data_IF_509895994768
#
_entry.id   IF_509895994768
#
_cell.length_a   1.000
_cell.length_b   1.000
_cell.length_c   1.000
_cell.angle_alpha   90.00
_cell.angle_beta   90.00
_cell.angle_gamma   90.00
#
_symmetry.space_group_name_H-M   'P 1'
#
loop_
_entity.id
_entity.type
_entity.pdbx_description
1 polymer ?
#
# COMPACT_ATOMS: atom_id res chain seq x y z
N UNK A 1 18.84 6.29 -16.65
CA UNK A 1 17.66 5.26 -16.66
C UNK A 1 16.48 5.52 -15.61
N UNK A 2 15.78 5.17 -16.00
CA UNK A 2 14.07 5.49 -15.21
C UNK A 2 14.43 4.45 -14.20
N UNK A 3 14.51 4.61 -12.62
CA UNK A 3 14.37 3.77 -11.67
C UNK A 3 13.46 3.52 -11.69
N UNK A 4 12.27 3.94 -11.85
CA UNK A 4 10.74 3.54 -11.44
C UNK A 4 10.53 2.17 -12.99
N UNK A 5 10.79 2.55 -13.87
CA UNK A 5 10.99 1.32 -15.06
C UNK A 5 11.15 0.38 -15.15
N UNK A 6 12.29 0.39 -14.33
CA UNK A 6 13.55 -0.66 -13.98
C UNK A 6 12.56 -1.81 -12.40
N UNK A 7 12.14 -0.80 -11.83
CA UNK A 7 11.47 -1.69 -10.73
C UNK A 7 10.17 -2.08 -11.39
N UNK A 8 9.38 -1.26 -12.01
CA UNK A 8 7.85 -1.99 -12.60
C UNK A 8 8.64 -3.45 -13.51
N UNK A 9 9.79 -3.30 -14.47
CA UNK A 9 9.86 -4.66 -15.20
C UNK A 9 10.81 -5.99 -13.89
N UNK A 10 11.35 -5.64 -12.65
CA UNK A 10 11.94 -6.43 -12.04
C UNK A 10 10.24 -6.74 -11.25
N UNK A 11 9.25 -5.96 -11.11
CA UNK A 11 8.26 -6.89 -10.39
C UNK A 11 7.18 -7.57 -11.39
N UNK A 12 7.14 -6.93 -12.51
CA UNK A 12 6.38 -8.12 -13.72
C UNK A 12 7.24 -9.33 -13.88
N UNK A 13 8.87 -9.51 -14.63
CA UNK A 13 9.59 -10.87 -14.42
C UNK A 13 9.34 -11.86 -13.05
N UNK A 14 8.85 -11.46 -11.75
CA UNK A 14 8.36 -12.18 -10.79
C UNK A 14 7.54 -12.60 -11.01
N UNK A 15 6.31 -12.23 -11.33
CA UNK A 15 5.14 -12.65 -11.61
C UNK A 15 5.21 -13.74 -12.61
N UNK A 16 5.63 -13.54 -13.35
CA UNK A 16 5.64 -14.67 -14.62
C UNK A 16 6.45 -15.97 -14.06
N UNK A 17 7.73 -15.85 -13.59
CA UNK A 17 8.80 -16.49 -13.60
C UNK A 17 8.73 -17.17 -12.32
N UNK A 18 8.45 -16.84 -11.53
CA UNK A 18 7.91 -17.67 -9.97
C UNK A 18 9.55 -17.79 -9.31
N UNK A 19 10.47 -17.59 -9.64
CA UNK A 19 11.68 -17.63 -9.54
C UNK A 19 12.40 -16.60 -8.58
N UNK A 20 11.73 -15.54 -8.44
CA UNK A 20 12.18 -14.38 -7.87
C UNK A 20 11.79 -14.62 -6.38
N UNK A 21 10.73 -15.42 -5.85
CA UNK A 21 10.69 -15.11 -5.10
C UNK A 21 11.62 -15.03 -3.76
N UNK A 22 12.90 -15.19 -3.68
CA UNK A 22 13.68 -14.92 -2.60
C UNK A 22 14.55 -13.33 -2.83
N UNK A 23 14.01 -12.95 -3.85
CA UNK A 23 14.22 -11.46 -4.14
C UNK A 23 12.73 -10.69 -3.54
N UNK A 24 11.79 -11.31 -3.40
CA UNK A 24 10.77 -10.38 -2.61
C UNK A 24 10.55 -10.51 -1.39
N UNK A 25 11.29 -11.80 -0.80
CA UNK A 25 11.90 -12.19 0.59
C UNK A 25 12.82 -11.12 1.31
N UNK A 26 13.22 -10.98 0.60
CA UNK A 26 14.83 -10.13 0.96
C UNK A 26 14.61 -8.57 0.54
N UNK A 27 13.81 -8.34 -0.44
CA UNK A 27 13.08 -6.94 -0.79
C UNK A 27 11.71 -6.59 0.91
N UNK A 28 10.93 -7.62 1.22
CA UNK A 28 10.37 -7.42 2.43
C UNK A 28 10.49 -7.46 3.51
N UNK A 29 11.84 -8.06 4.17
CA UNK A 29 12.74 -8.33 4.93
C UNK A 29 13.55 -6.81 5.37
N UNK A 30 14.14 -6.43 3.64
CA UNK A 30 14.44 -4.39 3.83
C UNK A 30 13.51 -3.67 4.45
N UNK A 31 12.41 -4.07 3.74
CA UNK A 31 10.96 -2.85 3.62
C UNK A 31 10.54 -3.13 5.26
N UNK A 32 10.58 -4.40 5.94
CA UNK A 32 10.49 -4.27 7.19
C UNK A 32 11.30 -3.34 8.42
N UNK A 33 12.58 -4.01 7.83
CA UNK A 33 13.72 -2.96 8.47
C UNK A 33 13.80 -1.43 8.65
N UNK A 34 13.51 -0.91 7.54
CA UNK A 34 13.21 0.34 7.09
C UNK A 34 12.02 0.90 7.65
N UNK A 35 10.93 0.44 7.64
CA UNK A 35 9.55 0.77 8.32
C UNK A 35 9.79 0.89 10.12
N UNK A 36 10.77 -0.16 10.53
CA UNK A 36 11.22 -0.08 11.74
C UNK A 36 11.85 0.77 12.41
N UNK A 37 12.96 1.27 11.20
CA UNK A 37 13.76 2.48 11.72
C UNK A 37 12.93 3.79 11.26
N UNK A 38 12.34 4.03 10.78
CA UNK A 38 11.54 5.54 10.68
C UNK A 38 10.41 5.14 11.71
N UNK A 39 9.85 4.41 11.91
CA UNK A 39 8.55 4.27 12.83
C UNK A 39 9.74 4.42 14.03
N UNK A 40 10.39 3.23 14.64
CA UNK A 40 11.14 3.99 16.03
C UNK A 40 11.92 5.20 16.25
N UNK A 41 12.24 6.06 15.06
CA UNK A 41 12.74 6.94 14.86
C UNK A 41 11.75 8.49 15.22
N UNK A 42 10.49 7.60 15.33
CA UNK A 42 8.77 8.92 15.07
C UNK A 42 9.45 9.81 13.89
N UNK A 43 10.23 9.31 12.87
CA UNK A 43 10.70 10.02 12.04
C UNK A 43 9.42 10.23 10.88
N UNK A 44 8.33 11.76 10.84
CA UNK A 44 7.37 11.78 10.27
C UNK A 44 7.66 12.38 8.58
N UNK A 45 8.94 12.75 8.54
CA UNK A 45 9.39 13.43 7.54
C UNK A 45 10.86 12.73 6.97
N UNK A 46 10.81 12.54 5.80
CA UNK A 46 12.09 11.70 5.03
C UNK A 46 12.51 12.79 4.08
N UNK A 47 13.68 13.10 4.24
CA UNK A 47 13.99 14.88 3.41
C UNK A 47 15.61 14.09 2.83
N UNK A 48 16.30 13.77 1.99
CA UNK A 48 17.48 13.59 1.26
C UNK A 48 17.34 13.21 0.00
N UNK A 49 18.39 12.73 -0.71
CA UNK A 49 18.49 12.45 -2.02
C UNK A 49 18.36 11.22 -2.26
N UNK A 50 17.32 10.29 -3.18
CA UNK A 50 16.76 8.93 -3.12
C UNK A 50 18.29 7.96 -3.10
N UNK A 51 19.51 8.32 -4.14
CA UNK A 51 20.57 7.52 -3.80
C UNK A 51 21.14 7.61 -2.10
N UNK A 52 21.35 8.42 -1.39
CA UNK A 52 21.68 8.73 0.36
C UNK A 52 20.61 7.84 0.99
N UNK A 53 19.36 8.07 0.66
CA UNK A 53 18.02 7.34 1.25
C UNK A 53 18.43 5.58 1.16
N UNK A 54 18.73 5.61 -0.09
CA UNK A 54 18.82 3.98 -0.52
C UNK A 54 19.89 3.52 0.43
N UNK A 55 21.41 3.93 0.11
CA UNK A 55 22.23 3.68 0.89
C UNK A 55 21.88 3.55 2.38
N UNK A 56 21.01 4.67 3.12
CA UNK A 56 21.21 4.63 4.52
C UNK A 56 20.39 3.60 5.01
N UNK A 57 19.31 2.78 4.00
CA UNK A 57 18.12 2.04 4.32
C UNK A 57 18.88 0.48 3.89
N UNK A 58 20.02 0.47 3.43
CA UNK A 58 20.94 -0.82 2.61
C UNK A 58 20.26 -1.15 1.33
N UNK A 59 19.21 -0.06 0.69
CA UNK A 59 18.85 -0.85 -0.65
C UNK A 59 19.33 -0.10 -1.48
N UNK A 60 19.72 -0.56 -3.04
CA UNK A 60 19.55 0.12 -4.01
C UNK A 60 18.84 1.11 -4.44
N UNK A 61 19.21 2.23 -5.28
CA UNK A 61 17.88 3.05 -5.83
C UNK A 61 16.88 2.40 -6.50
N UNK A 62 16.63 1.37 -7.28
CA UNK A 62 15.56 0.72 -7.85
C UNK A 62 14.99 0.34 -7.00
N UNK A 63 15.43 -0.55 -5.72
CA UNK A 63 14.44 -0.96 -4.63
C UNK A 63 13.79 -0.16 -3.84
N UNK A 64 14.33 1.31 -3.54
CA UNK A 64 14.06 2.21 -2.84
C UNK A 64 12.75 2.83 -3.71
N UNK A 65 13.14 2.61 -4.71
CA UNK A 65 11.88 3.45 -5.70
C UNK A 65 10.61 2.73 -5.54
N UNK A 66 11.07 1.06 -5.48
CA UNK A 66 9.60 0.70 -5.24
C UNK A 66 9.14 0.67 -3.60
N UNK A 67 10.22 0.54 -3.08
CA UNK A 67 9.57 1.31 -0.91
C UNK A 67 8.72 2.54 -1.34
N UNK A 68 9.18 3.33 -1.73
CA UNK A 68 8.82 4.70 -2.11
C UNK A 68 7.42 4.70 -3.09
N UNK A 69 6.91 3.56 -4.37
CA UNK A 69 6.01 3.33 -4.68
C UNK A 69 4.90 2.44 -3.57
N UNK A 70 5.28 2.01 -2.62
CA UNK A 70 4.03 1.36 -1.90
C UNK A 70 3.80 1.98 -0.86
N UNK A 71 4.55 3.58 -0.39
CA UNK A 71 4.21 4.57 0.60
C UNK A 71 3.76 5.39 0.25
N UNK A 72 3.76 6.16 -1.11
CA UNK A 72 3.25 7.28 -1.94
C UNK A 72 1.69 7.24 -1.74
N UNK A 73 1.04 5.95 -1.64
CA UNK A 73 -0.39 5.97 -1.24
C UNK A 73 -1.05 6.45 -0.03
N UNK A 74 0.09 6.56 0.96
CA UNK A 74 0.35 6.82 1.94
C UNK A 74 1.52 8.43 2.42
N UNK A 75 1.35 9.06 1.48
CA UNK A 75 2.29 10.37 1.51
C UNK A 75 1.46 11.20 2.01
N UNK A 76 1.15 12.35 2.32
CA UNK A 76 0.70 13.67 2.49
C UNK A 76 0.34 13.77 1.15
N UNK A 77 1.74 14.01 -0.34
CA UNK A 77 1.54 14.39 -0.98
C UNK A 77 2.15 13.65 -1.93
N UNK A 78 1.19 13.01 -3.08
CA UNK A 78 1.63 12.47 -3.84
C UNK A 78 3.18 12.60 -4.73
N UNK A 79 4.35 11.43 -4.68
CA UNK A 79 5.87 11.80 -5.45
C UNK A 79 5.65 11.07 -6.86
N UNK A 80 5.94 12.14 -7.70
CA UNK A 80 5.62 11.52 -8.66
C UNK A 80 7.40 10.63 -9.50
N UNK A 81 7.23 9.85 -9.27
CA UNK A 81 8.56 8.48 -9.32
C UNK A 81 8.51 7.96 -10.42
N UNK A 82 8.28 8.33 -11.41
CA UNK A 82 8.84 8.32 -12.81
C UNK A 82 9.59 9.69 -13.48
N UNK A 83 9.52 10.29 -12.96
CA UNK A 83 10.83 11.77 -12.93
C UNK A 83 12.25 12.10 -11.90
N UNK A 84 12.32 10.69 -11.05
CA UNK A 84 12.92 10.28 -10.22
C UNK A 84 14.20 9.98 -10.39
N UNK A 85 15.61 10.27 -9.87
CA UNK A 85 16.64 9.80 -10.34
C UNK A 85 17.69 9.16 -9.28
N UNK A 86 18.57 9.07 -9.24
CA UNK A 86 19.36 8.65 -7.99
C UNK A 86 19.58 9.99 -7.40
N UNK A 87 20.44 10.75 -8.01
CA UNK A 87 20.29 12.67 -7.28
C UNK A 87 19.68 13.09 -7.12
N UNK A 88 17.77 12.83 -7.24
CA UNK A 88 16.98 13.28 -7.21
C UNK A 88 16.84 14.06 -5.57
N UNK A 89 16.17 15.02 -5.17
CA UNK A 89 16.08 15.59 -3.78
C UNK A 89 14.63 15.28 -3.65
N UNK A 90 14.07 14.48 -2.46
CA UNK A 90 12.96 14.22 -2.07
C UNK A 90 12.27 14.46 -1.10
N UNK A 91 11.33 15.06 -0.71
CA UNK A 91 10.93 15.71 0.48
C UNK A 91 9.06 14.81 0.63
N UNK A 92 9.03 14.04 1.60
CA UNK A 92 8.21 13.07 1.74
C UNK A 92 7.57 12.84 3.52
N UNK A 93 5.75 13.50 3.53
CA UNK A 93 5.39 13.37 4.88
C UNK A 93 4.66 12.14 4.72
N UNK A 94 5.19 11.34 5.63
CA UNK A 94 4.94 9.86 6.03
C UNK A 94 3.36 10.22 6.99
N UNK A 95 1.69 10.21 6.47
CA UNK A 95 1.01 9.77 7.87
C UNK A 95 0.31 8.56 7.94
N UNK A 96 1.00 8.86 9.10
CA UNK A 96 0.71 7.22 9.92
C UNK A 96 -0.33 6.71 9.73
N UNK A 97 -1.54 7.09 9.80
CA UNK A 97 -2.84 6.63 9.92
C UNK A 97 -3.10 6.29 8.82
N UNK A 98 -2.86 7.08 7.51
CA UNK A 98 -2.95 6.13 5.82
C UNK A 98 -1.83 5.06 6.29
N UNK A 99 -1.14 5.24 6.46
CA UNK A 99 0.03 4.27 6.17
C UNK A 99 -0.40 3.10 7.16
N UNK A 100 -0.94 3.24 8.10
CA UNK A 100 -1.53 2.21 8.90
C UNK A 100 -2.84 1.01 8.00
N UNK A 101 -3.10 1.79 7.62
CA UNK A 101 -4.74 1.63 6.71
C UNK A 101 -4.23 0.85 5.57
N UNK A 102 -3.03 1.54 4.78
CA UNK A 102 -2.94 0.58 3.29
C UNK A 102 -2.27 -0.51 3.96
N UNK A 103 -1.26 -1.01 4.72
CA UNK A 103 -0.46 -2.15 5.23
C UNK A 103 -1.56 -3.11 5.83
N UNK A 104 -2.64 -2.81 6.48
CA UNK A 104 -4.01 -3.60 6.60
C UNK A 104 -4.23 -3.78 5.45
N UNK A 105 -4.75 -2.93 4.46
CA UNK A 105 -5.71 -3.14 3.08
C UNK A 105 -5.06 -4.15 2.48
N UNK A 106 -3.51 -3.89 2.30
CA UNK A 106 -2.39 -4.81 1.58
C UNK A 106 -2.34 -6.06 2.43
N UNK A 107 -2.69 -6.34 3.55
CA UNK A 107 -2.71 -6.97 4.43
C UNK A 107 -1.08 -7.70 4.57
N UNK A 108 -0.41 -6.49 5.20
CA UNK A 108 0.90 -6.76 5.21
C UNK A 108 1.38 -7.21 6.64
N UNK A 109 1.43 -8.30 6.98
CA UNK A 109 1.21 -8.59 8.09
C UNK A 109 2.50 -8.21 8.96
N UNK A 110 3.68 -8.51 8.41
CA UNK A 110 4.93 -7.41 9.07
C UNK A 110 5.18 -6.44 9.46
N UNK A 111 4.35 -5.66 8.71
CA UNK A 111 4.46 -3.83 8.93
C UNK A 111 3.68 -3.73 9.87
N UNK A 112 2.30 -3.89 10.06
CA UNK A 112 1.06 -3.85 10.98
C UNK A 112 1.03 -4.04 12.61
N UNK A 113 1.86 -4.98 12.25
CA UNK A 113 2.27 -6.12 13.79
C UNK A 113 3.39 -5.69 14.61
N UNK A 114 4.33 -4.11 13.82
CA UNK A 114 5.27 -3.65 14.69
C UNK A 114 4.97 -3.15 15.89
N UNK A 115 5.50 -3.56 17.50
CA UNK A 115 5.30 -2.56 17.85
C UNK A 115 5.75 -1.05 18.40
N UNK A 116 6.04 -0.88 17.84
CA UNK A 116 6.26 1.06 17.15
C UNK A 116 5.30 1.71 16.85
N UNK A 117 4.15 0.68 16.22
CA UNK A 117 2.74 1.31 16.49
C UNK A 117 2.01 1.76 17.91
N UNK A 118 2.29 0.95 18.32
CA UNK A 118 1.59 1.25 20.01
C UNK A 118 2.24 2.47 20.35
N UNK A 119 3.19 3.14 19.70
CA UNK A 119 3.56 4.39 20.65
C UNK A 119 3.12 5.23 19.71
N UNK A 120 3.03 5.40 18.52
CA UNK A 120 2.50 6.30 17.14
C UNK A 120 1.18 6.32 17.17
N UNK A 121 0.71 5.58 17.29
CA UNK A 121 -1.64 5.20 16.73
C UNK A 121 -1.97 4.75 18.00
N UNK A 122 -2.61 5.24 19.05
CA UNK A 122 -3.41 4.98 19.98
C UNK A 122 -4.22 4.01 19.39
N UNK A 123 -4.58 2.85 20.32
CA UNK A 123 -5.89 2.31 20.01
C UNK A 123 -7.21 2.18 19.45
N UNK A 124 -7.41 3.92 20.06
CA UNK A 124 -9.03 4.50 19.62
C UNK A 124 -8.57 4.49 18.06
N UNK A 125 -7.32 4.99 17.46
CA UNK A 125 -7.02 5.13 16.05
C UNK A 125 -7.09 3.97 15.48
N UNK A 126 -5.91 2.80 16.00
CA UNK A 126 -6.37 1.49 15.54
C UNK A 126 -7.46 1.28 14.63
N UNK A 127 -8.63 1.02 16.20
CA UNK A 127 -9.93 0.99 15.97
C UNK A 127 -10.91 1.65 15.14
N UNK A 128 -10.56 3.06 14.91
CA UNK A 128 -11.20 3.76 13.11
C UNK A 128 -10.51 3.16 12.73
N UNK A 129 -9.51 3.38 12.08
CA UNK A 129 -8.76 2.65 10.95
C UNK A 129 -9.43 1.23 10.25
N UNK A 130 -9.54 0.30 11.45
CA UNK A 130 -10.40 -0.70 11.17
C UNK A 130 -11.93 -1.19 10.84
N UNK A 131 -12.44 -0.13 11.58
CA UNK A 131 -13.62 0.47 11.01
C UNK A 131 -13.97 0.82 9.77
N UNK A 132 -13.16 1.89 9.55
CA UNK A 132 -12.97 2.25 8.01
C UNK A 132 -12.65 1.09 6.58
N UNK A 133 -11.73 0.36 7.00
CA UNK A 133 -11.84 -1.07 6.03
C UNK A 133 -12.40 -1.70 6.10
N UNK A 134 -13.42 -1.74 7.23
CA UNK A 134 -14.47 -2.98 7.49
C UNK A 134 -15.37 -1.84 6.65
N UNK A 135 -16.23 -0.95 6.53
CA UNK A 135 -16.70 -0.33 5.79
C UNK A 135 -16.29 0.25 4.31
N UNK A 136 -15.15 0.29 3.79
CA UNK A 136 -14.66 -0.02 2.76
C UNK A 136 -14.78 -1.19 1.78
N UNK A 137 -14.79 -2.19 2.71
CA UNK A 137 -14.71 -3.74 2.15
C UNK A 137 -16.26 -3.69 2.28
N UNK A 138 -17.26 -3.31 2.72
CA UNK A 138 -18.56 -3.47 2.19
C UNK A 138 -19.06 -3.16 1.03
N UNK A 139 -19.13 -3.80 0.42
CA UNK A 139 -19.64 -3.49 -1.36
C UNK A 139 -21.35 -3.99 -0.83
N UNK A 140 -22.09 -2.88 -0.56
CA UNK A 140 -23.46 -3.06 -0.41
C UNK A 140 -24.28 -3.47 -1.69
N UNK A 141 -24.15 -4.53 -1.59
CA UNK A 141 -24.95 -5.17 -2.60
C UNK A 141 -26.66 -4.99 -2.46
N UNK A 142 -27.08 -3.83 -3.46
CA UNK A 142 -28.55 -3.57 -3.16
C UNK A 142 -29.66 -5.16 -3.07
N UNK A 143 -29.88 -5.30 -2.56
CA UNK A 143 -30.50 -6.58 -2.32
C UNK A 143 -31.77 -6.35 -2.90
N UNK A 144 -32.25 -6.78 -4.37
CA UNK A 144 -33.31 -6.52 -5.49
C UNK A 144 -34.36 -7.16 -4.95
N UNK A 145 -35.53 -6.54 -4.11
CA UNK A 145 -36.69 -6.99 -3.56
C UNK A 145 -37.02 -8.09 -4.55
N UNK A 146 -37.70 -8.76 -3.82
CA UNK A 146 -38.44 -10.08 -4.68
C UNK A 146 -39.85 -9.26 -5.54
N UNK A 147 -39.80 -8.09 -5.52
CA UNK A 147 -41.20 -7.99 -6.75
C UNK A 147 -40.83 -6.57 -7.09
N UNK A 148 -39.48 -6.03 -6.85
CA UNK A 148 -38.61 -5.41 -7.54
C UNK A 148 -38.90 -5.18 -9.70
N UNK A 149 -38.92 -4.63 -10.39
CA UNK A 149 -38.40 -5.07 -11.70
C UNK A 149 -37.11 -5.46 -11.95
N UNK A 150 -36.99 -6.67 -12.70
CA UNK A 150 -35.47 -7.39 -12.97
C UNK A 150 -34.55 -6.21 -13.99
N UNK A 151 -33.32 -6.59 -13.68
CA UNK A 151 -32.29 -5.73 -13.98
C UNK A 151 -32.15 -6.43 -15.31
N UNK A 152 -32.60 -7.62 -15.49
CA UNK A 152 -32.24 -8.41 -17.20
C UNK A 152 -33.00 -7.59 -18.03
N UNK A 153 -33.52 -6.21 -18.21
CA UNK A 153 -34.67 -5.66 -18.96
C UNK A 153 -35.64 -6.41 -19.69
N UNK A 154 -36.30 -7.34 -18.90
CA UNK A 154 -37.39 -8.28 -19.00
C UNK A 154 -38.72 -7.54 -18.64
N UNK A 155 -38.75 -6.58 -18.29
CA UNK A 155 -39.99 -5.48 -17.73
C UNK A 155 -40.81 -6.90 -16.59
N UNK A 156 -40.42 -7.94 -16.46
CA UNK A 156 -41.17 -8.77 -15.05
C UNK A 156 -40.43 -8.36 -13.46
N UNK A 157 -41.56 -9.02 -12.39
CA UNK A 157 -40.99 -8.76 -11.38
C UNK A 157 -39.89 -9.80 -10.84
N UNK A 158 -38.63 -9.43 -10.26
CA UNK A 158 -37.13 -10.12 -9.87
C UNK A 158 -37.70 -11.74 -10.00
N UNK A 159 -38.45 -12.32 -9.10
CA UNK A 159 -39.00 -13.46 -8.71
C UNK A 159 -39.60 -14.29 -9.96
N UNK A 160 -39.59 -13.58 -10.47
CA UNK A 160 -41.01 -14.06 -12.00
C UNK A 160 -39.67 -14.71 -13.14
N UNK A 161 -38.18 -14.21 -12.86
CA UNK A 161 -37.76 -13.81 -13.76
C UNK A 161 -36.11 -14.78 -13.55
N UNK A 162 -35.25 -13.51 -13.03
CA UNK A 162 -33.85 -13.98 -12.60
C UNK A 162 -34.01 -14.57 -10.65
N UNK A 163 -34.87 -14.41 -9.91
CA UNK A 163 -35.26 -14.73 -8.57
C UNK A 163 -36.00 -15.81 -8.39
N UNK A 164 -36.04 -16.48 -9.42
CA UNK A 164 -36.58 -17.91 -9.66
C UNK A 164 -36.50 -19.18 -8.56
#
# INVERSE_FOLDING_TARGET
>A
MQLYQEWQNKMEDNQQSGANREFFQRYLAKEAEAYEEILGSEQKQIVGVVKELAEHYGMDPVTFIGFLDGINTSLSQELQLEDLNEDSSIDIAIDYGKLYYNMLKAKADWLYTLPQWDTLLSDEEKKKIRMKLHEDSHVTVEKIGRNDPCPCGSGKKYKKCCGR
#
